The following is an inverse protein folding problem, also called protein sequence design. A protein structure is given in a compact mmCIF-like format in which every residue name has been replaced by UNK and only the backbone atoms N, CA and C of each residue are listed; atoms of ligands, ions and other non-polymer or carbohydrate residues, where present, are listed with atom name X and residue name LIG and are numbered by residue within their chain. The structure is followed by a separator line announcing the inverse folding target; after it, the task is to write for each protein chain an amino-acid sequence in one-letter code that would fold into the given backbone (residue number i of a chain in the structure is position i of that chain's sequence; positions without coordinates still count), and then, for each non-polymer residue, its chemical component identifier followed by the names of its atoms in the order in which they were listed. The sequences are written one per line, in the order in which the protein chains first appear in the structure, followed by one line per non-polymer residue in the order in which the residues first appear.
data_IF_842561703274
#
_entry.id   IF_842561703274
#
_cell.length_a   1.000
_cell.length_b   1.000
_cell.length_c   1.000
_cell.angle_alpha   90.00
_cell.angle_beta   90.00
_cell.angle_gamma   90.00
#
_symmetry.space_group_name_H-M   'P 1'
#
loop_
_entity.id
_entity.type
_entity.pdbx_description
1 polymer ?
#
# COMPACT_ATOMS: atom_id res chain seq x y z
N UNK A 1 -28.84 -28.54 -13.77
CA UNK A 1 -29.28 -28.65 -12.90
C UNK A 1 -28.41 -29.55 -11.77
N UNK A 2 -27.16 -29.95 -11.87
CA UNK A 2 -26.67 -30.16 -10.45
C UNK A 2 -25.18 -29.56 -10.02
N UNK A 3 -25.60 -29.57 -8.69
CA UNK A 3 -24.26 -28.28 -7.87
C UNK A 3 -23.64 -29.41 -8.01
N UNK A 4 -22.04 -28.88 -8.71
CA UNK A 4 -21.15 -29.23 -7.79
C UNK A 4 -21.23 -28.97 -6.17
N UNK A 5 -21.03 -29.96 -5.13
CA UNK A 5 -20.67 -30.10 -3.85
C UNK A 5 -19.54 -28.81 -4.05
N UNK A 6 -19.20 -27.90 -4.18
CA UNK A 6 -17.74 -27.36 -4.10
C UNK A 6 -17.19 -27.68 -2.59
N UNK A 7 -16.24 -27.88 -2.12
CA UNK A 7 -15.95 -27.78 -0.60
C UNK A 7 -15.95 -26.71 0.11
N UNK A 8 -17.07 -26.56 1.01
CA UNK A 8 -16.67 -25.37 1.53
C UNK A 8 -15.77 -25.19 2.16
N UNK A 9 -15.11 -24.04 1.87
CA UNK A 9 -13.92 -23.53 2.05
C UNK A 9 -13.94 -22.86 3.25
N UNK A 10 -13.26 -23.09 4.27
CA UNK A 10 -14.01 -22.56 5.52
C UNK A 10 -13.22 -21.26 5.82
N UNK A 11 -13.58 -20.18 6.54
CA UNK A 11 -12.89 -18.98 7.10
C UNK A 11 -11.26 -19.50 7.58
N UNK A 12 -10.82 -18.85 6.97
CA UNK A 12 -9.11 -18.74 7.78
C UNK A 12 -8.63 -17.38 8.56
N UNK A 13 -7.93 -17.49 9.96
CA UNK A 13 -7.44 -16.44 10.49
C UNK A 13 -6.09 -16.00 9.55
N UNK A 14 -6.05 -14.91 9.20
CA UNK A 14 -4.23 -14.40 9.44
C UNK A 14 -4.28 -13.29 10.09
N UNK A 15 -2.72 -12.69 10.21
CA UNK A 15 -2.06 -12.28 11.77
C UNK A 15 -1.05 -11.51 10.31
N UNK A 16 -1.12 -10.05 10.74
CA UNK A 16 -0.38 -9.34 9.77
C UNK A 16 0.66 -8.32 11.24
N UNK A 17 1.88 -8.14 11.10
CA UNK A 17 2.50 -6.92 11.43
C UNK A 17 2.97 -6.44 10.28
N UNK A 18 2.74 -4.98 10.64
CA UNK A 18 3.33 -4.08 9.46
C UNK A 18 3.76 -2.48 9.91
N UNK A 19 3.95 -1.99 8.80
CA UNK A 19 4.33 -0.63 9.11
C UNK A 19 3.02 0.10 8.83
N UNK A 20 2.63 1.03 9.70
CA UNK A 20 1.36 1.59 9.54
C UNK A 20 1.37 2.59 7.92
N UNK A 21 0.19 2.09 7.47
CA UNK A 21 0.22 2.85 6.07
C UNK A 21 -1.41 3.28 5.62
N UNK A 22 -1.64 4.97 5.46
CA UNK A 22 -3.04 5.03 4.70
C UNK A 22 -4.13 4.24 3.80
N UNK A 23 -2.62 2.99 3.35
CA UNK A 23 -3.52 2.60 2.44
C UNK A 23 -3.70 0.79 2.82
N UNK A 24 -5.28 1.01 3.30
CA UNK A 24 -5.60 -0.73 3.87
C UNK A 24 -5.49 -1.89 3.45
N UNK A 25 -5.22 -1.69 1.42
CA UNK A 25 -5.47 -2.85 0.73
C UNK A 25 -4.16 -2.76 0.07
N UNK A 26 -3.02 -2.34 -0.34
CA UNK A 26 -1.80 -3.00 -0.73
C UNK A 26 -0.90 -3.51 0.64
N UNK A 27 -1.52 -4.36 1.50
CA UNK A 27 -2.04 -5.64 2.66
C UNK A 27 -0.90 -6.67 2.48
N UNK A 28 0.05 -6.48 1.99
CA UNK A 28 1.54 -7.40 2.65
C UNK A 28 2.58 -6.37 2.91
N UNK A 29 2.60 -5.54 3.28
CA UNK A 29 3.57 -4.44 3.97
C UNK A 29 3.51 -4.90 5.30
N UNK A 30 5.47 -5.69 4.82
CA UNK A 30 5.26 -5.66 6.39
C UNK A 30 5.89 -5.01 7.21
N UNK A 31 6.50 -5.84 8.63
CA UNK A 31 7.50 -4.56 9.79
C UNK A 31 8.30 -3.79 9.26
N UNK A 32 8.17 -2.80 9.44
CA UNK A 32 9.30 -1.67 8.98
C UNK A 32 9.89 -1.01 10.21
N UNK A 33 11.12 -0.88 10.26
CA UNK A 33 11.99 -0.46 11.32
C UNK A 33 12.01 1.02 10.51
N UNK A 34 11.42 2.03 10.88
CA UNK A 34 11.97 3.77 10.37
C UNK A 34 12.84 4.19 11.50
N UNK A 35 13.88 4.66 10.52
CA UNK A 35 15.12 5.47 11.77
C UNK A 35 14.98 7.09 10.58
N UNK A 36 14.76 7.84 11.36
CA UNK A 36 14.21 9.41 10.79
C UNK A 36 15.67 10.42 10.75
N UNK A 37 15.76 11.33 10.06
CA UNK A 37 16.61 11.98 10.45
C UNK A 37 16.55 13.46 9.75
N UNK A 38 16.62 14.58 10.20
CA UNK A 38 15.99 15.67 10.01
C UNK A 38 17.30 16.21 8.74
N UNK A 39 16.60 17.31 8.01
CA UNK A 39 17.32 17.39 7.13
C UNK A 39 18.16 18.38 7.27
N UNK A 40 18.25 19.32 8.31
CA UNK A 40 18.82 20.16 8.73
C UNK A 40 19.92 20.07 10.50
N UNK A 41 20.46 20.63 10.07
CA UNK A 41 22.02 20.45 10.89
C UNK A 41 21.91 20.98 12.37
N UNK A 42 20.79 22.08 12.53
CA UNK A 42 20.44 22.43 13.94
C UNK A 42 19.46 21.84 14.44
N UNK A 43 19.21 20.61 14.02
CA UNK A 43 17.81 20.13 15.15
C UNK A 43 18.47 18.35 15.67
N UNK A 44 18.23 18.16 16.93
CA UNK A 44 18.73 16.70 17.24
C UNK A 44 18.28 15.59 16.89
N UNK A 45 18.65 13.92 16.67
CA UNK A 45 18.28 13.12 16.05
C UNK A 45 16.95 12.61 16.41
N UNK A 46 15.51 12.88 15.41
CA UNK A 46 14.57 12.61 15.78
C UNK A 46 13.89 10.53 15.66
N UNK A 47 13.09 10.27 16.30
CA UNK A 47 12.59 9.09 15.69
C UNK A 47 11.01 9.16 15.18
N UNK A 48 10.90 8.68 14.38
CA UNK A 48 9.32 7.90 14.04
C UNK A 48 9.14 6.48 13.70
N UNK A 49 8.63 6.17 14.85
CA UNK A 49 8.60 5.13 15.04
C UNK A 49 6.49 4.58 14.21
N UNK A 50 6.31 3.65 13.32
CA UNK A 50 4.88 3.30 12.57
C UNK A 50 4.54 1.84 12.74
N UNK A 51 3.97 1.42 13.67
CA UNK A 51 3.77 0.10 13.83
C UNK A 51 2.05 -0.23 13.52
N UNK A 52 1.88 -1.25 12.99
CA UNK A 52 0.37 -1.66 12.76
C UNK A 52 0.64 -3.42 13.49
N UNK A 53 -0.91 -3.18 13.63
CA UNK A 53 -1.17 -5.06 13.99
C UNK A 53 -2.35 -5.26 13.71
N UNK A 54 -2.51 -6.32 12.49
CA UNK A 54 -4.15 -6.88 12.51
C UNK A 54 -3.94 -8.14 12.71
N UNK A 55 -5.47 -8.59 12.67
CA UNK A 55 -5.87 -10.25 13.22
C UNK A 55 -7.34 -9.93 11.85
N UNK A 56 -7.29 -10.72 10.69
CA UNK A 56 -8.71 -11.05 9.93
C UNK A 56 -8.80 -12.57 9.48
N UNK A 57 -9.73 -12.32 9.53
CA UNK A 57 -11.14 -13.53 9.17
C UNK A 57 -11.13 -13.03 7.53
N UNK A 58 -10.54 -14.39 6.73
CA UNK A 58 -10.37 -14.07 5.04
C UNK A 58 -11.74 -15.28 4.84
N UNK A 59 -11.97 -15.06 3.68
CA UNK A 59 -13.40 -15.83 3.22
C UNK A 59 -12.96 -16.41 1.60
N UNK A 60 -12.37 -17.75 1.50
CA UNK A 60 -12.01 -17.95 0.04
C UNK A 60 -12.98 -18.04 -0.96
N UNK A 61 -14.65 -18.23 -0.38
CA UNK A 61 -15.31 -18.59 -1.70
C UNK A 61 -15.77 -17.01 -2.24
N UNK A 62 -15.55 -15.90 -1.17
CA UNK A 62 -16.16 -13.98 -1.46
C UNK A 62 -15.06 -13.71 -1.72
N UNK A 63 -13.44 -13.95 -1.68
CA UNK A 63 -12.34 -12.94 -1.28
C UNK A 63 -12.65 -11.96 -0.22
N UNK A 64 -13.47 -12.02 0.25
CA UNK A 64 -13.65 -11.00 1.14
C UNK A 64 -12.79 -11.28 2.94
N UNK A 65 -12.15 -9.95 2.71
CA UNK A 65 -11.76 -10.24 4.02
C UNK A 65 -11.90 -9.25 5.32
N UNK A 66 -11.92 -8.91 6.75
CA UNK A 66 -12.05 -8.36 7.64
C UNK A 66 -11.58 -8.78 8.76
N UNK A 67 -11.20 -7.52 9.00
CA UNK A 67 -9.86 -7.41 10.25
C UNK A 67 -10.12 -6.48 10.86
N UNK A 68 -9.42 -6.74 12.41
CA UNK A 68 -9.39 -6.02 13.62
C UNK A 68 -7.93 -5.56 13.12
N UNK A 69 -7.59 -3.82 13.51
CA UNK A 69 -6.37 -3.45 13.13
C UNK A 69 -6.39 -2.18 14.75
N UNK A 70 -4.81 -2.47 15.04
CA UNK A 70 -4.08 -1.47 15.83
C UNK A 70 -2.70 -0.86 15.27
N UNK A 71 -2.74 0.59 15.27
CA UNK A 71 -1.38 1.22 15.37
C UNK A 71 -1.39 2.29 15.90
N UNK A 72 0.07 2.06 16.20
CA UNK A 72 0.64 3.28 16.83
C UNK A 72 1.60 3.98 15.70
N UNK A 73 1.52 5.62 16.17
CA UNK A 73 2.58 6.06 15.03
C UNK A 73 3.01 7.18 16.34
N UNK A 74 4.41 6.97 16.33
CA UNK A 74 5.20 8.39 17.24
C UNK A 74 6.22 8.87 16.36
N UNK A 75 6.07 9.96 16.58
CA UNK A 75 6.52 11.04 15.70
C UNK A 75 7.67 12.24 16.67
N UNK A 76 8.83 12.32 16.66
CA UNK A 76 9.58 13.69 17.44
C UNK A 76 10.31 13.97 16.63
N UNK A 77 10.09 14.00 15.22
CA UNK A 77 10.21 15.28 14.10
C UNK A 77 10.29 16.65 14.18
N UNK A 78 10.77 17.36 15.01
CA UNK A 78 11.38 18.64 14.56
C UNK A 78 9.50 19.49 14.77
N UNK A 79 9.56 20.40 15.79
CA UNK A 79 8.61 21.24 16.50
C UNK A 79 7.17 20.55 16.46
N UNK A 80 6.97 19.78 16.31
CA UNK A 80 5.57 18.62 16.49
C UNK A 80 5.83 17.62 16.75
N UNK A 81 5.72 17.42 18.08
CA UNK A 81 5.72 16.01 18.71
C UNK A 81 3.80 15.09 18.42
N UNK A 82 4.48 14.03 17.95
CA UNK A 82 2.83 13.20 18.12
C UNK A 82 2.83 11.29 18.17
N UNK A 83 2.08 11.71 19.15
CA UNK A 83 1.57 10.02 19.50
C UNK A 83 0.14 9.59 18.92
N UNK A 84 0.17 9.37 17.92
CA UNK A 84 -0.97 8.77 17.81
C UNK A 84 -1.61 7.47 17.51
N UNK A 85 -2.59 6.85 18.11
CA UNK A 85 -3.02 5.69 18.15
C UNK A 85 -4.43 5.35 17.68
N UNK A 86 -4.41 4.11 17.06
CA UNK A 86 -5.71 3.88 16.28
C UNK A 86 -6.12 2.55 16.62
N UNK A 87 -7.27 2.77 16.67
CA UNK A 87 -7.82 0.96 16.38
C UNK A 87 -9.54 1.03 15.79
N UNK A 88 -9.33 -0.20 15.36
CA UNK A 88 -10.63 0.06 14.14
C UNK A 88 -10.63 -1.45 13.59
N UNK A 89 -11.63 -1.62 12.31
CA UNK A 89 -12.11 -2.38 11.44
C UNK A 89 -11.69 -2.03 10.31
N UNK A 90 -11.12 -3.27 9.42
CA UNK A 90 -10.58 -2.56 8.06
C UNK A 90 -10.97 -4.30 7.13
N UNK A 91 -11.88 -3.86 6.11
CA UNK A 91 -12.23 -4.49 5.01
C UNK A 91 -12.10 -4.28 3.68
N UNK A 92 -12.08 -5.05 2.98
CA UNK A 92 -12.20 -5.31 1.24
C UNK A 92 -11.88 -6.65 0.89
N UNK A 93 -12.40 -6.73 -0.47
CA UNK A 93 -12.71 -7.75 -1.56
C UNK A 93 -11.77 -7.37 -2.81
N UNK A 94 -11.38 -8.38 -3.39
CA UNK A 94 -11.37 -8.70 -5.16
C UNK A 94 -12.06 -9.12 -5.98
N UNK A 95 -12.53 -7.93 -6.49
CA UNK A 95 -13.81 -8.33 -7.81
C UNK A 95 -13.09 -9.03 -9.12
N UNK A 96 -13.11 -10.06 -9.16
CA UNK A 96 -12.56 -10.40 -10.48
C UNK A 96 -13.82 -9.88 -11.69
N UNK A 97 -13.03 -9.08 -13.16
CA UNK A 97 -13.65 -9.30 -13.69
C UNK A 97 -13.34 -9.29 -15.45
N UNK A 98 -14.73 -10.38 -15.26
CA UNK A 98 -14.64 -11.15 -16.71
C UNK A 98 -14.77 -10.51 -17.90
N UNK A 99 -14.60 -11.39 -18.99
CA UNK A 99 -14.79 -11.03 -20.61
C UNK A 99 -16.22 -11.05 -20.48
N UNK A 100 -17.12 -10.76 -21.36
CA UNK A 100 -18.25 -10.99 -22.07
C UNK A 100 -18.50 -12.21 -23.37
N UNK A 101 -19.25 -12.36 -23.01
CA UNK A 101 -19.49 -13.80 -23.88
C UNK A 101 -19.42 -13.55 -25.06
N UNK A 102 -18.12 -13.85 -26.33
CA UNK A 102 -18.65 -13.61 -28.33
C UNK A 102 -19.59 -15.03 -27.99
N UNK A 103 -20.66 -14.01 -29.06
CA UNK A 103 -21.60 -15.57 -29.63
C UNK A 103 -21.59 -16.56 -29.77
N UNK A 104 -20.15 -16.69 -30.23
CA UNK A 104 -19.61 -18.11 -30.71
C UNK A 104 -19.01 -18.91 -29.56
N UNK A 105 -18.67 -18.79 -28.64
CA UNK A 105 -17.94 -19.27 -27.63
C UNK A 105 -18.90 -20.37 -26.72
N UNK A 106 -18.95 -21.46 -26.93
CA UNK A 106 -19.31 -22.27 -25.50
C UNK A 106 -18.46 -23.11 -24.80
N UNK A 107 -18.20 -22.21 -23.78
CA UNK A 107 -16.89 -22.51 -22.55
C UNK A 107 -17.58 -22.06 -21.87
N UNK A 108 -17.48 -22.40 -20.42
CA UNK A 108 -18.70 -22.55 -18.90
C UNK A 108 -17.73 -21.55 -18.01
N UNK A 109 -17.74 -21.79 -16.72
CA UNK A 109 -17.23 -21.00 -14.88
C UNK A 109 -15.94 -20.67 -15.60
N UNK A 110 -15.11 -20.87 -16.58
CA UNK A 110 -13.57 -20.87 -16.63
C UNK A 110 -13.14 -19.43 -17.85
N UNK A 111 -13.96 -18.72 -17.47
CA UNK A 111 -13.50 -17.46 -18.69
C UNK A 111 -12.27 -16.98 -17.89
N UNK A 112 -11.10 -16.15 -19.04
CA UNK A 112 -10.42 -15.05 -19.11
C UNK A 112 -10.73 -14.01 -18.61
N UNK A 113 -9.99 -13.65 -16.99
CA UNK A 113 -9.86 -12.82 -16.15
C UNK A 113 -9.98 -11.24 -17.53
N UNK A 114 -10.31 -10.37 -17.28
CA UNK A 114 -10.14 -8.95 -18.08
C UNK A 114 -9.31 -8.19 -16.85
N UNK A 115 -9.89 -8.11 -15.80
CA UNK A 115 -9.11 -7.38 -15.00
C UNK A 115 -9.78 -7.44 -13.59
N UNK A 116 -9.11 -7.07 -12.19
CA UNK A 116 -9.30 -7.15 -11.12
C UNK A 116 -9.73 -6.04 -10.24
N UNK A 117 -11.32 -5.84 -9.95
CA UNK A 117 -11.27 -4.65 -8.69
C UNK A 117 -11.60 -4.71 -7.64
N UNK A 118 -9.94 -4.17 -7.10
CA UNK A 118 -9.56 -4.20 -6.00
C UNK A 118 -10.36 -3.21 -4.81
N UNK A 119 -11.45 -3.44 -4.02
CA UNK A 119 -12.33 -2.70 -2.85
C UNK A 119 -11.19 -3.20 -1.64
N UNK A 120 -11.55 -1.45 -1.02
CA UNK A 120 -10.98 -1.48 0.42
C UNK A 120 -11.37 -0.26 1.65
N UNK A 121 -11.29 -0.56 2.70
CA UNK A 121 -12.02 0.64 3.39
C UNK A 121 -11.25 0.13 5.20
N UNK A 122 -11.45 1.21 5.67
CA UNK A 122 -11.21 1.03 7.02
C UNK A 122 -12.31 1.68 7.90
N UNK A 123 -12.62 1.73 9.52
CA UNK A 123 -13.42 2.24 9.98
C UNK A 123 -12.15 2.67 11.36
N UNK A 124 -12.00 3.51 11.44
CA UNK A 124 -10.59 4.12 13.12
C UNK A 124 -10.89 4.83 13.85
N UNK A 125 -11.24 4.53 14.99
CA UNK A 125 -11.02 5.62 16.21
C UNK A 125 -9.55 5.78 15.92
N UNK A 126 -9.40 7.35 16.43
CA UNK A 126 -7.61 7.83 16.60
C UNK A 126 -8.09 8.57 17.53
N UNK A 127 -6.78 8.46 18.15
CA UNK A 127 -6.71 9.65 19.73
C UNK A 127 -5.29 10.15 19.39
N UNK A 128 -4.92 11.37 19.50
CA UNK A 128 -3.82 11.96 19.32
C UNK A 128 -3.38 12.36 20.83
N UNK A 129 -2.31 12.19 21.59
CA UNK A 129 -2.15 12.30 22.74
C UNK A 129 -1.33 13.55 23.25
N UNK A 130 -0.81 13.88 22.15
CA UNK A 130 0.07 15.21 22.25
C UNK A 130 -0.72 16.16 21.90
N UNK A 131 -1.26 16.43 21.07
CA UNK A 131 -3.26 17.44 20.96
C UNK A 131 -3.94 17.08 21.65
N UNK A 132 -4.27 16.01 22.46
CA UNK A 132 -5.38 15.66 22.91
C UNK A 132 -6.68 15.79 22.98
N UNK A 133 -6.89 15.32 21.10
CA UNK A 133 -7.96 15.07 20.18
C UNK A 133 -8.28 13.68 19.79
N UNK A 134 -9.58 13.48 19.74
CA UNK A 134 -9.61 12.37 19.25
C UNK A 134 -10.86 12.42 17.81
N UNK A 135 -10.43 11.55 17.40
CA UNK A 135 -11.25 11.32 15.92
C UNK A 135 -11.88 10.35 15.21
N UNK A 136 -12.88 10.34 14.92
CA UNK A 136 -13.40 8.81 14.04
C UNK A 136 -12.96 9.37 12.43
N UNK A 137 -12.42 8.36 12.15
CA UNK A 137 -11.65 8.32 10.67
C UNK A 137 -12.16 7.26 10.14
N UNK A 138 -12.72 7.48 8.51
CA UNK A 138 -13.27 6.40 7.93
C UNK A 138 -12.28 6.54 6.37
N UNK A 139 -12.19 5.27 5.99
CA UNK A 139 -12.00 5.23 4.27
C UNK A 139 -12.03 4.38 3.53
N UNK A 140 -12.42 4.72 2.55
CA UNK A 140 -12.88 3.54 1.32
C UNK A 140 -11.67 4.18 0.21
N UNK A 141 -11.57 2.58 0.02
CA UNK A 141 -10.60 2.84 -1.83
C UNK A 141 -10.80 2.01 -2.78
N UNK A 142 -10.67 2.19 -4.40
CA UNK A 142 -11.02 1.30 -5.36
C UNK A 142 -9.41 1.62 -6.40
N UNK A 143 -8.99 0.39 -6.56
CA UNK A 143 -8.03 -0.07 -7.14
C UNK A 143 -8.28 -0.76 -8.37
N UNK A 144 -7.86 -0.19 -9.86
CA UNK A 144 -8.62 -1.55 -10.72
C UNK A 144 -7.42 -2.02 -11.77
N UNK A 145 -7.25 -2.65 -11.72
CA UNK A 145 -6.04 -3.91 -12.09
C UNK A 145 -6.37 -4.53 -14.18
N UNK A 146 -5.66 -4.08 -14.58
CA UNK A 146 -6.19 -4.67 -15.86
C UNK A 146 -5.17 -5.82 -16.32
N UNK A 147 -6.10 -7.11 -16.08
CA UNK A 147 -5.00 -8.58 -16.41
C UNK A 147 -4.22 -8.55 -17.62
N UNK A 148 -5.11 -8.52 -18.75
CA UNK A 148 -4.79 -8.23 -20.11
C UNK A 148 -3.53 -7.44 -20.28
N UNK A 149 -2.56 -8.24 -21.58
CA UNK A 149 -1.50 -7.49 -21.66
C UNK A 149 -1.81 -6.30 -22.90
N UNK A 150 -3.13 -5.90 -23.08
CA UNK A 150 -3.62 -5.32 -23.98
C UNK A 150 -3.81 -3.92 -23.08
N UNK A 151 -3.17 -2.80 -22.60
CA UNK A 151 -3.61 -1.65 -22.59
C UNK A 151 -2.96 -0.93 -21.29
N UNK A 152 -2.08 0.03 -21.70
CA UNK A 152 -2.10 1.48 -20.97
C UNK A 152 -1.80 1.36 -19.46
N UNK A 153 -2.23 2.56 -18.59
CA UNK A 153 -2.02 3.38 -17.38
C UNK A 153 -3.02 2.26 -16.18
N UNK A 154 -3.49 1.19 -16.61
CA UNK A 154 -4.42 0.43 -15.69
C UNK A 154 -3.55 -0.99 -15.40
N UNK A 155 -2.73 -1.20 -16.48
CA UNK A 155 -1.96 -2.71 -15.95
C UNK A 155 -0.85 -2.26 -14.66
N UNK A 156 -1.75 -2.15 -13.37
CA UNK A 156 -0.98 -1.74 -12.41
C UNK A 156 -0.06 -3.31 -12.04
N UNK A 157 0.95 -2.74 -11.03
CA UNK A 157 2.25 -3.91 -11.08
C UNK A 157 3.05 -4.50 -11.82
N UNK A 158 2.53 -4.65 -13.35
CA UNK A 158 3.36 -5.44 -14.28
C UNK A 158 4.58 -4.11 -14.34
N UNK A 159 5.97 -5.16 -14.98
CA UNK A 159 6.89 -4.16 -15.13
C UNK A 159 6.82 -4.18 -16.62
N UNK A 160 6.96 -2.32 -17.18
CA UNK A 160 7.12 -2.52 -18.53
C UNK A 160 8.40 -1.30 -18.56
N UNK A 161 9.25 -1.44 -19.90
CA UNK A 161 8.84 -2.78 -20.73
C UNK A 161 9.30 -3.91 -20.25
N UNK A 162 8.69 -4.69 -21.16
CA UNK A 162 9.33 -6.25 -20.37
C UNK A 162 10.39 -6.49 -21.62
N UNK A 163 11.36 -6.66 -20.71
CA UNK A 163 12.35 -7.60 -21.17
C UNK A 163 12.60 -8.92 -21.48
N UNK A 164 12.87 -9.11 -23.02
CA UNK A 164 12.83 -10.39 -23.26
C UNK A 164 14.46 -10.81 -24.22
N UNK A 165 15.13 -9.81 -23.97
CA UNK A 165 16.35 -9.93 -24.14
C UNK A 165 17.88 -8.88 -23.62
N UNK A 166 18.87 -9.13 -23.89
CA UNK A 166 20.21 -8.42 -23.07
C UNK A 166 20.03 -6.73 -23.69
N UNK A 167 19.72 -6.84 -25.06
CA UNK A 167 19.69 -5.61 -25.38
C UNK A 167 18.38 -4.53 -25.88
N UNK A 168 17.59 -5.10 -24.75
CA UNK A 168 16.42 -4.60 -24.45
C UNK A 168 16.17 -3.52 -23.57
N UNK A 169 15.78 -2.11 -23.52
CA UNK A 169 15.24 -1.28 -22.62
C UNK A 169 14.99 -1.64 -21.31
N UNK A 170 13.91 -2.58 -21.62
CA UNK A 170 13.82 -3.56 -19.64
C UNK A 170 14.61 -4.15 -19.40
N UNK A 171 15.91 -4.85 -20.16
CA UNK A 171 17.37 -4.61 -19.30
C UNK A 171 17.92 -3.71 -18.46
N UNK A 172 18.16 -2.48 -19.23
CA UNK A 172 18.49 -1.51 -17.85
C UNK A 172 17.58 -0.53 -17.42
N UNK A 173 16.29 -0.95 -17.46
CA UNK A 173 15.02 -0.01 -16.92
C UNK A 173 14.10 -0.63 -17.00
N UNK A 174 13.64 -1.09 -16.12
CA UNK A 174 12.16 -1.17 -15.50
C UNK A 174 11.23 -0.55 -15.01
N UNK A 175 9.62 -0.64 -15.25
CA UNK A 175 9.06 0.58 -14.77
C UNK A 175 8.10 -0.35 -14.24
N UNK A 176 7.28 0.78 -12.88
CA UNK A 176 5.97 -0.53 -12.21
C UNK A 176 5.41 0.97 -11.75
N UNK A 177 4.11 0.64 -11.84
CA UNK A 177 3.21 1.66 -11.24
C UNK A 177 1.99 1.43 -10.58
N UNK A 178 1.18 1.85 -9.31
CA UNK A 178 0.24 1.66 -9.01
C UNK A 178 -0.69 2.83 -8.26
N UNK A 179 -2.09 2.47 -8.33
CA UNK A 179 -2.99 3.89 -7.85
C UNK A 179 -4.05 3.30 -6.95
N UNK A 180 -4.19 4.33 -5.85
CA UNK A 180 -5.75 4.09 -5.53
C UNK A 180 -6.68 5.19 -4.95
N UNK A 181 -7.60 5.44 -5.52
CA UNK A 181 -8.27 6.10 -5.15
C UNK A 181 -9.46 5.64 -4.81
N UNK A 182 -10.22 6.95 -4.05
CA UNK A 182 -10.98 6.61 -2.49
C UNK A 182 -11.80 7.93 -2.23
N UNK A 183 -12.57 7.54 -1.07
CA UNK A 183 -12.77 8.56 -0.20
C UNK A 183 -12.56 8.84 1.29
N UNK A 184 -12.30 9.96 1.98
CA UNK A 184 -11.66 9.68 3.09
C UNK A 184 -13.08 10.66 4.24
N UNK A 185 -12.62 10.50 5.26
CA UNK A 185 -13.62 11.61 6.62
C UNK A 185 -12.67 11.15 7.61
N UNK A 186 -12.27 12.50 8.18
CA UNK A 186 -11.60 12.60 9.20
C UNK A 186 -13.07 13.41 10.01
N UNK A 187 -13.16 12.93 11.09
CA UNK A 187 -14.10 13.76 12.65
C UNK A 187 -13.29 14.53 13.32
N UNK A 188 -14.18 14.94 14.28
CA UNK A 188 -13.23 15.49 15.73
C UNK A 188 -13.89 17.21 15.26
N UNK A 189 -12.52 17.47 14.95
CA UNK A 189 -13.08 19.04 15.05
C UNK A 189 -12.64 19.54 13.08
N UNK A 190 -11.83 18.78 12.51
CA UNK A 190 -11.91 18.95 10.98
C UNK A 190 -13.20 18.70 10.47
N UNK A 191 -14.09 17.27 10.80
CA UNK A 191 -15.24 17.32 10.12
C UNK A 191 -15.07 17.19 8.60
N UNK A 192 -14.46 16.26 7.64
CA UNK A 192 -14.31 16.33 6.98
C UNK A 192 -14.70 14.81 5.81
N UNK A 193 -15.10 15.59 4.69
CA UNK A 193 -15.66 14.56 3.71
C UNK A 193 -14.51 14.56 2.40
N UNK A 194 -13.82 14.09 1.99
CA UNK A 194 -12.91 14.20 0.46
C UNK A 194 -12.33 13.48 -0.07
N UNK A 195 -11.71 13.57 -1.23
CA UNK A 195 -11.80 12.53 -2.08
C UNK A 195 -10.01 12.30 -2.22
N UNK A 196 -9.71 11.44 -2.48
CA UNK A 196 -8.25 10.70 -2.16
C UNK A 196 -7.37 10.19 -3.53
N UNK A 197 -6.31 10.48 -3.98
CA UNK A 197 -5.47 10.10 -4.50
C UNK A 197 -4.59 9.41 -4.32
N UNK A 198 -4.13 8.31 -4.24
CA UNK A 198 -2.60 8.18 -3.90
C UNK A 198 -2.17 7.25 -5.50
N UNK A 199 -0.90 7.57 -6.05
CA UNK A 199 0.02 7.41 -7.09
C UNK A 199 1.16 6.81 -6.67
N UNK A 200 1.89 5.87 -7.13
CA UNK A 200 3.06 5.10 -6.84
C UNK A 200 3.31 5.03 -7.98
N UNK A 201 4.82 5.46 -8.14
CA UNK A 201 5.50 4.65 -9.15
C UNK A 201 6.73 4.41 -9.03
N UNK A 202 7.68 3.35 -9.69
CA UNK A 202 8.95 2.56 -9.03
C UNK A 202 9.43 2.35 -10.48
N UNK A 203 10.72 2.55 -10.51
CA UNK A 203 11.81 2.49 -11.41
C UNK A 203 12.63 1.46 -10.35
N UNK A 204 13.32 0.55 -11.41
CA UNK A 204 14.10 -0.37 -11.02
C UNK A 204 15.10 -0.35 -12.40
N UNK A 205 16.58 0.16 -11.99
CA UNK A 205 17.50 0.59 -12.95
C UNK A 205 18.26 -0.50 -12.76
N UNK A 206 19.18 -1.17 -13.86
CA UNK A 206 19.29 -2.20 -14.22
C UNK A 206 18.70 -3.37 -13.71
N UNK A 207 17.32 -3.66 -13.46
CA UNK A 207 16.77 -4.83 -13.62
C UNK A 207 16.84 -6.12 -14.00
N UNK A 208 17.47 -5.62 -15.34
CA UNK A 208 17.69 -7.50 -15.96
C UNK A 208 19.12 -7.96 -15.66
N UNK A 209 19.91 -6.79 -15.70
CA UNK A 209 21.41 -7.15 -14.98
C UNK A 209 21.45 -7.70 -13.50
N UNK A 210 20.84 -7.19 -12.68
CA UNK A 210 20.17 -7.35 -11.62
C UNK A 210 19.50 -9.08 -11.15
N UNK A 211 18.46 -9.30 -11.73
CA UNK A 211 17.93 -10.17 -12.15
C UNK A 211 18.87 -11.29 -12.72
N UNK A 212 19.76 -11.29 -13.82
CA UNK A 212 20.73 -11.96 -14.03
C UNK A 212 21.99 -12.71 -12.90
N UNK A 213 22.47 -11.20 -12.21
CA UNK A 213 23.52 -11.67 -11.27
C UNK A 213 23.10 -12.29 -10.00
N UNK A 214 22.01 -11.50 -9.42
CA UNK A 214 21.53 -12.19 -8.44
C UNK A 214 20.41 -12.61 -8.03
N UNK A 215 19.71 -13.12 -9.35
CA UNK A 215 18.06 -13.07 -9.21
C UNK A 215 17.07 -12.02 -8.55
N UNK A 216 17.33 -11.09 -8.30
CA UNK A 216 16.81 -9.96 -8.08
C UNK A 216 16.75 -8.83 -9.16
N UNK A 217 15.80 -9.06 -9.97
CA UNK A 217 14.67 -8.00 -10.70
C UNK A 217 14.75 -6.79 -10.39
N UNK A 218 14.13 -6.88 -8.61
CA UNK A 218 14.07 -5.02 -8.05
C UNK A 218 15.21 -4.28 -7.52
N UNK A 219 16.38 -5.54 -7.23
CA UNK A 219 17.07 -5.05 -6.54
C UNK A 219 17.37 -3.67 -6.10
N UNK A 220 18.02 -2.97 -7.45
CA UNK A 220 17.77 -1.12 -7.32
C UNK A 220 16.38 -0.65 -7.25
N UNK A 221 16.01 0.12 -6.59
CA UNK A 221 14.58 1.21 -6.61
C UNK A 221 14.50 2.37 -6.61
N UNK A 222 14.05 2.93 -7.29
CA UNK A 222 13.85 4.48 -7.12
C UNK A 222 12.11 4.52 -6.99
N UNK A 223 11.75 5.04 -6.03
CA UNK A 223 10.26 4.96 -6.13
C UNK A 223 9.38 6.74 -6.00
N UNK A 224 8.52 6.91 -6.56
CA UNK A 224 7.82 8.42 -6.11
C UNK A 224 6.41 8.08 -5.51
N UNK A 225 5.62 8.45 -4.10
CA UNK A 225 4.57 8.05 -3.82
C UNK A 225 3.77 9.55 -4.37
N UNK A 226 2.73 10.00 -4.32
CA UNK A 226 1.76 10.88 -4.55
C UNK A 226 0.66 10.66 -3.84
N UNK A 227 0.33 11.51 -2.74
CA UNK A 227 -0.87 11.32 -2.25
C UNK A 227 -1.39 12.91 -2.54
N UNK A 228 -3.01 13.07 -3.21
CA UNK A 228 -3.00 13.78 -2.88
C UNK A 228 -4.58 13.60 -2.78
N UNK A 229 -5.51 14.73 -1.79
CA UNK A 229 -6.66 14.98 -1.34
C UNK A 229 -7.20 16.27 -2.03
N UNK A 230 -8.67 15.87 -1.93
CA UNK A 230 -9.61 17.11 -2.04
C UNK A 230 -10.70 17.12 -1.04
N UNK A 231 -10.98 18.26 -0.60
CA UNK A 231 -12.45 18.51 0.31
C UNK A 231 -13.69 18.18 -0.89
N UNK A 232 -14.50 17.54 -0.46
CA UNK A 232 -15.94 17.69 -0.87
C UNK A 232 -17.11 18.30 -0.12
N UNK A 233 -16.90 18.35 1.66
CA UNK A 233 -17.58 18.62 2.40
C UNK A 233 -16.40 18.88 3.90
N UNK A 234 -16.78 20.14 4.50
CA UNK A 234 -15.88 20.74 5.66
C UNK A 234 -14.74 21.81 4.95
N UNK A 235 -13.88 22.08 5.67
CA UNK A 235 -12.51 23.10 5.52
C UNK A 235 -11.37 22.40 6.31
N UNK A 236 -10.75 22.66 5.61
CA UNK A 236 -9.14 21.72 5.88
C UNK A 236 -8.54 22.13 4.66
N UNK A 237 -7.23 22.17 5.46
CA UNK A 237 -6.06 22.30 4.52
C UNK A 237 -5.15 21.43 3.61
N UNK A 238 -5.88 20.00 3.60
CA UNK A 238 -5.62 18.71 3.05
C UNK A 238 -4.97 18.87 1.82
N UNK A 239 -5.75 19.49 0.99
CA UNK A 239 -5.75 19.59 -0.42
C UNK A 239 -4.38 20.62 -0.67
N UNK A 240 -3.65 21.50 0.45
CA UNK A 240 -2.84 22.52 0.08
C UNK A 240 -1.77 22.09 -0.06
N UNK A 241 -1.37 20.20 1.06
CA UNK A 241 -0.11 19.86 0.97
C UNK A 241 -0.59 18.13 1.03
N UNK A 242 -0.22 17.88 -0.68
CA UNK A 242 -0.49 16.46 -0.68
C UNK A 242 0.90 16.02 -0.34
N UNK A 243 0.74 14.82 0.06
CA UNK A 243 2.28 13.97 0.96
C UNK A 243 3.28 13.35 -0.63
N UNK A 244 4.29 14.12 -0.41
CA UNK A 244 5.14 13.02 -1.60
C UNK A 244 5.94 12.76 -1.19
N UNK A 245 6.90 11.78 -1.34
CA UNK A 245 7.74 11.05 -0.83
C UNK A 245 8.73 10.48 -2.09
N UNK A 246 9.90 10.53 -1.99
CA UNK A 246 11.06 9.93 -3.12
C UNK A 246 11.79 9.37 -2.38
N UNK A 247 11.94 8.08 -2.83
CA UNK A 247 12.61 6.84 -2.08
C UNK A 247 13.47 6.16 -2.82
N UNK A 248 14.76 5.92 -2.78
CA UNK A 248 16.29 5.29 -3.35
C UNK A 248 16.60 4.56 -2.58
N UNK A 249 17.06 3.08 -2.91
CA UNK A 249 17.12 1.77 -2.07
C UNK A 249 17.60 0.88 -2.81
N UNK A 250 17.61 -0.16 -1.84
CA UNK A 250 18.12 -1.48 -2.27
C UNK A 250 16.90 -2.75 -1.31
N UNK A 251 16.13 -3.48 -2.43
CA UNK A 251 15.35 -4.54 -1.84
C UNK A 251 16.29 -6.04 -2.17
N UNK A 252 16.00 -6.84 -1.36
CA UNK A 252 16.70 -7.85 -1.80
C UNK A 252 15.36 -9.19 -1.12
N UNK A 253 14.95 -9.76 -1.81
CA UNK A 253 14.38 -11.16 -1.97
C UNK A 253 14.84 -12.22 -1.23
N UNK A 254 14.47 -12.92 0.10
CA UNK A 254 14.84 -13.99 0.41
C UNK A 254 14.10 -14.69 0.12
N UNK A 255 12.68 -14.79 -0.10
CA UNK A 255 11.98 -16.14 -0.65
C UNK A 255 10.77 -14.50 -1.51
N UNK A 256 9.43 -15.68 -2.25
CA UNK A 256 9.01 -14.90 -2.64
C UNK A 256 8.08 -13.74 -1.97
N UNK A 257 7.50 -14.39 -1.10
CA UNK A 257 7.15 -13.36 0.27
C UNK A 257 8.02 -12.83 1.33
N UNK A 258 9.74 -12.96 1.20
CA UNK A 258 10.34 -12.33 2.55
C UNK A 258 11.81 -11.68 1.80
N UNK A 259 11.61 -10.22 2.12
CA UNK A 259 11.98 -9.09 1.78
C UNK A 259 12.73 -8.44 2.74
N UNK A 260 13.87 -7.92 2.31
CA UNK A 260 14.62 -7.17 3.22
C UNK A 260 14.80 -5.77 2.19
N UNK A 261 14.34 -4.81 2.52
CA UNK A 261 14.47 -3.03 1.67
C UNK A 261 15.21 -2.30 2.90
N UNK A 262 16.17 -1.43 2.17
CA UNK A 262 16.80 -0.78 3.49
C UNK A 262 16.57 1.03 1.76
N UNK A 263 16.07 2.47 2.28
CA UNK A 263 15.69 3.07 1.17
C UNK A 263 16.05 4.18 2.57
N UNK A 264 16.85 5.60 1.26
CA UNK A 264 16.37 6.51 1.89
C UNK A 264 15.56 7.15 1.39
N UNK A 265 14.68 8.07 1.85
CA UNK A 265 12.72 8.88 1.82
C UNK A 265 13.21 10.56 1.78
N UNK A 266 13.02 11.25 0.92
CA UNK A 266 12.48 12.22 1.02
C UNK A 266 10.87 12.27 0.89
N UNK A 267 10.81 13.24 2.22
CA UNK A 267 9.11 13.45 2.28
C UNK A 267 8.89 14.74 2.48
N UNK A 268 7.72 15.20 1.77
CA UNK A 268 7.50 16.83 1.65
C UNK A 268 5.56 16.57 1.88
N UNK A 269 4.79 17.32 2.59
CA UNK A 269 3.85 17.79 2.85
C UNK A 269 2.95 16.59 3.88
N UNK A 270 1.75 16.60 4.19
CA UNK A 270 1.15 16.44 5.29
C UNK A 270 0.15 15.15 5.34
N UNK A 271 0.19 14.07 6.21
CA UNK A 271 -0.72 12.83 6.31
C UNK A 271 -1.42 12.89 7.84
N UNK A 272 -3.02 13.67 7.33
CA UNK A 272 -3.35 14.05 8.37
C UNK A 272 -3.59 12.29 9.15
N UNK A 273 -4.60 11.14 8.27
CA UNK A 273 -4.03 10.07 9.17
C UNK A 273 -3.33 9.42 9.83
N UNK A 274 -2.53 9.77 9.36
CA UNK A 274 -1.22 9.45 10.09
C UNK A 274 -0.98 10.17 11.73
N UNK A 275 -1.98 11.72 11.47
CA UNK A 275 -1.86 13.15 12.25
C UNK A 275 -0.27 13.73 12.01
N UNK A 276 0.20 13.56 10.95
CA UNK A 276 1.82 14.13 10.23
C UNK A 276 1.22 15.51 9.99
N UNK A 277 1.43 16.42 10.50
CA UNK A 277 1.55 17.71 9.99
C UNK A 277 2.07 18.28 8.38
N UNK A 278 1.80 19.07 7.84
CA UNK A 278 2.72 19.57 6.61
C UNK A 278 4.21 20.00 6.89
N UNK A 279 5.12 19.08 6.84
CA UNK A 279 6.27 19.18 6.90
C UNK A 279 7.68 18.69 5.86
N UNK A 280 8.94 18.83 6.08
CA UNK A 280 9.61 18.42 5.22
C UNK A 280 10.76 17.81 5.70
N UNK A 281 11.21 16.23 5.42
CA UNK A 281 12.53 15.29 6.16
C UNK A 281 12.48 14.12 5.46
N UNK A 282 13.85 13.75 6.18
CA UNK A 282 14.20 12.89 5.03
C UNK A 282 14.83 11.81 6.59
N UNK A 283 14.69 10.23 5.53
CA UNK A 283 14.44 9.24 6.46
C UNK A 283 15.08 7.96 5.68
N UNK A 284 16.07 7.29 6.77
CA UNK A 284 16.28 5.72 6.43
C UNK A 284 15.28 4.86 6.76
N UNK A 285 14.84 4.57 5.75
CA UNK A 285 14.28 3.15 6.17
C UNK A 285 14.45 1.84 6.51
N UNK A 286 14.74 0.43 6.97
CA UNK A 286 14.77 -0.37 7.10
C UNK A 286 13.32 -1.39 7.21
N UNK A 287 13.01 -1.93 5.98
CA UNK A 287 11.74 -2.62 5.62
C UNK A 287 12.06 -4.27 5.95
N UNK A 288 11.21 -5.14 6.79
CA UNK A 288 11.54 -6.61 6.96
C UNK A 288 10.42 -7.21 6.93
N UNK A 289 10.24 -7.76 5.22
CA UNK A 289 8.93 -8.94 5.38
C UNK A 289 9.17 -10.37 5.75
N UNK A 290 8.25 -10.53 6.64
CA UNK A 290 8.43 -12.17 6.71
C UNK A 290 6.91 -12.91 6.38
N UNK A 291 6.85 -13.57 5.70
CA UNK A 291 5.70 -14.42 5.97
C UNK A 291 5.90 -15.47 5.97
N UNK A 292 5.13 -15.84 7.53
CA UNK A 292 5.14 -17.26 8.08
C UNK A 292 4.38 -18.22 7.76
N UNK A 293 3.60 -18.14 6.77
CA UNK A 293 2.81 -19.40 6.97
C UNK A 293 3.41 -20.65 6.37
N UNK A 294 2.90 -21.46 7.00
CA UNK A 294 3.61 -22.54 7.16
C UNK A 294 2.53 -23.84 6.22
N UNK A 295 1.51 -23.15 5.16
CA UNK A 295 1.17 -24.32 4.19
C UNK A 295 2.50 -24.38 3.54
N UNK A 296 2.23 -25.68 3.59
CA UNK A 296 3.34 -26.36 2.21
C UNK A 296 2.35 -26.19 0.75
N UNK A 297 3.27 -25.24 -0.24
CA UNK A 297 2.42 -25.52 -1.68
C UNK A 297 2.72 -26.98 -1.71
N UNK A 298 1.74 -26.62 -1.86
CA UNK A 298 1.40 -28.44 -3.27
C UNK A 298 1.84 -28.31 -4.33
#
# INVERSE_FOLDING_TARGET
MLAQEGESTKPYLTFKVGQSSSNSYTKGEPAVFTATYPANDTVDNSFLINGYAEVAINFENTDWTFGIAGEVQKNTLIDKEQDVRQFGVTFGNNFPIRRKKSDTDEFGPDRPLKGLLVFSGSLKYSEDREKETEAFQGHIGLTYEQTDNRAGIFNTKRFYPKHQSKSDFGYYLLFRHDYNFGLGYIGGDENVLFGKMNLQFNAHPLGGLMKKLLDQREFLMLRFTYDARAPFIGSTDLDEHPLRTFSGGIKYKIKKNNVVELSYNWNKGANPFAGLDNQEFETIVIKLSLDLNNRKEE
#
